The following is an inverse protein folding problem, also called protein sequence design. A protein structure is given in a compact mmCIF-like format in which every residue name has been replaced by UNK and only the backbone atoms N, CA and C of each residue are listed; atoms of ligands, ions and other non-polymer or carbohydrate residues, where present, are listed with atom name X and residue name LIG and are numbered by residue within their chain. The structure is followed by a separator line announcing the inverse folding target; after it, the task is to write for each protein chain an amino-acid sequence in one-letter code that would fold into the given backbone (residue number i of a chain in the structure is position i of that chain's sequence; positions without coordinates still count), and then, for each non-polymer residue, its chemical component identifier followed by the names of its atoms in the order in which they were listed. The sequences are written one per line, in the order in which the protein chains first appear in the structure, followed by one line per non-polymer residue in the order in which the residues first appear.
data_IF_831768011133
#
_entry.id   IF_831768011133
#
_cell.length_a   1.000
_cell.length_b   1.000
_cell.length_c   1.000
_cell.angle_alpha   90.00
_cell.angle_beta   90.00
_cell.angle_gamma   90.00
#
_symmetry.space_group_name_H-M   'P 1'
#
loop_
_entity.id
_entity.type
_entity.pdbx_description
1 polymer ?
#
# COMPACT_ATOMS: atom_id res chain seq x y z
N UNK A 1 14.28 -9.28 -10.47
CA UNK A 1 13.23 -9.72 -9.73
C UNK A 1 12.63 -8.87 -8.15
N UNK A 2 11.64 -9.01 -7.89
CA UNK A 2 10.88 -8.93 -6.55
C UNK A 2 10.23 -9.87 -5.80
N UNK A 3 11.05 -10.52 -4.74
CA UNK A 3 9.88 -11.69 -4.28
C UNK A 3 9.10 -10.83 -2.72
N UNK A 4 7.92 -11.26 -2.85
CA UNK A 4 6.48 -10.94 -2.05
C UNK A 4 5.91 -12.59 -1.37
N UNK A 5 5.47 -12.38 -0.83
CA UNK A 5 4.17 -13.11 -0.12
C UNK A 5 3.10 -13.13 0.10
N UNK A 6 2.08 -14.13 -0.31
CA UNK A 6 0.96 -13.61 -0.86
C UNK A 6 -0.01 -13.26 1.24
N UNK A 7 0.70 -13.87 1.86
CA UNK A 7 -0.23 -13.98 3.25
C UNK A 7 0.30 -12.93 4.19
N UNK A 8 1.05 -12.31 3.80
CA UNK A 8 1.70 -11.54 5.02
C UNK A 8 1.99 -9.95 4.38
N UNK A 9 2.23 -8.78 5.14
CA UNK A 9 2.61 -7.61 4.48
C UNK A 9 3.98 -7.93 5.35
N UNK A 10 5.25 -7.84 4.49
CA UNK A 10 6.57 -7.76 5.18
C UNK A 10 7.61 -7.92 4.01
N UNK A 11 8.90 -7.33 3.89
CA UNK A 11 10.15 -7.58 3.43
C UNK A 11 10.00 -8.44 1.73
N UNK A 12 9.64 -7.64 0.96
CA UNK A 12 10.14 -7.81 -0.03
C UNK A 12 12.08 -8.25 0.02
N UNK A 13 12.03 -9.18 -0.88
CA UNK A 13 13.68 -9.55 -1.25
C UNK A 13 13.74 -9.31 -2.44
N UNK A 14 14.77 -8.13 -3.08
CA UNK A 14 15.10 -7.68 -4.36
C UNK A 14 15.99 -8.41 -4.15
N UNK A 15 16.19 -9.19 -6.02
CA UNK A 15 17.17 -10.04 -6.27
C UNK A 15 17.39 -8.81 -7.54
N UNK A 16 18.51 -8.39 -7.93
CA UNK A 16 18.79 -7.14 -8.96
C UNK A 16 19.84 -8.72 -9.45
N UNK A 17 20.59 -9.55 -8.87
CA UNK A 17 21.64 -9.98 -9.55
C UNK A 17 21.35 -11.65 -9.44
N UNK A 18 20.78 -12.69 -10.33
CA UNK A 18 20.33 -13.78 -10.35
C UNK A 18 21.85 -14.78 -9.70
N UNK A 19 23.00 -14.17 -10.12
CA UNK A 19 24.18 -14.52 -10.09
C UNK A 19 24.50 -15.01 -8.46
N UNK A 20 24.54 -13.35 -8.11
CA UNK A 20 24.53 -12.92 -6.71
C UNK A 20 24.08 -13.67 -5.39
N UNK A 21 22.89 -14.17 -5.85
CA UNK A 21 21.72 -14.75 -4.74
C UNK A 21 22.46 -15.61 -3.89
N UNK A 22 22.62 -16.13 -2.68
CA UNK A 22 22.83 -16.77 -2.23
C UNK A 22 21.79 -17.59 -1.98
N UNK A 23 21.47 -18.91 -2.65
CA UNK A 23 20.04 -20.10 -3.08
C UNK A 23 19.81 -20.27 -1.76
N UNK A 24 20.81 -20.80 -1.24
CA UNK A 24 20.68 -21.58 0.00
C UNK A 24 19.87 -21.01 1.28
N UNK A 25 20.45 -19.55 1.55
CA UNK A 25 20.08 -18.56 2.76
C UNK A 25 18.91 -18.43 2.35
N UNK A 26 18.88 -17.72 1.34
CA UNK A 26 17.76 -17.03 1.06
C UNK A 26 16.48 -18.02 0.67
N UNK A 27 16.68 -19.97 0.59
CA UNK A 27 15.41 -20.89 0.43
C UNK A 27 15.06 -20.64 1.92
N UNK A 28 15.65 -20.98 2.81
CA UNK A 28 15.82 -21.08 4.39
C UNK A 28 14.74 -20.31 4.51
N UNK A 29 15.08 -18.96 4.68
CA UNK A 29 14.55 -17.42 4.60
C UNK A 29 13.33 -17.74 4.56
N UNK A 30 12.71 -18.00 2.75
CA UNK A 30 11.37 -18.22 1.89
C UNK A 30 10.71 -18.90 3.05
N UNK A 31 11.07 -20.63 2.99
CA UNK A 31 10.69 -21.50 3.51
C UNK A 31 10.23 -21.20 5.05
N UNK A 32 10.99 -20.66 5.67
CA UNK A 32 10.60 -20.37 7.23
C UNK A 32 9.63 -19.36 7.21
N UNK A 33 9.07 -18.34 6.43
CA UNK A 33 7.86 -17.82 6.22
C UNK A 33 6.82 -18.14 5.82
N UNK A 34 6.95 -19.10 4.99
CA UNK A 34 5.92 -19.76 4.34
C UNK A 34 5.36 -20.58 5.97
N UNK A 35 5.91 -21.11 6.86
CA UNK A 35 5.17 -21.98 8.10
C UNK A 35 4.65 -20.30 8.93
N UNK A 36 4.92 -19.25 8.86
CA UNK A 36 3.86 -18.31 9.89
C UNK A 36 2.61 -18.02 9.28
N UNK A 37 2.10 -17.86 10.42
CA UNK A 37 0.54 -17.63 10.08
C UNK A 37 0.50 -16.56 10.65
N UNK A 38 0.52 -15.40 9.49
CA UNK A 38 0.03 -13.82 9.85
C UNK A 38 -0.97 -13.58 10.71
N UNK A 39 -2.54 -14.18 10.27
CA UNK A 39 -3.19 -14.15 10.90
C UNK A 39 -3.67 -14.30 12.62
N UNK A 40 -2.52 -15.02 13.25
CA UNK A 40 -2.03 -15.50 14.37
C UNK A 40 -1.53 -14.28 15.26
N UNK A 41 -1.01 -13.63 14.44
CA UNK A 41 -0.34 -12.45 15.14
C UNK A 41 -0.72 -11.06 14.50
N UNK A 42 -1.00 -11.08 13.36
CA UNK A 42 -1.93 -9.18 13.16
C UNK A 42 -3.51 -9.08 13.48
N UNK A 43 -4.22 -10.92 13.33
CA UNK A 43 -5.42 -10.74 13.68
C UNK A 43 -6.53 -10.04 12.33
N UNK A 44 -5.74 -10.05 11.45
CA UNK A 44 -6.53 -9.65 10.17
C UNK A 44 -7.59 -10.71 9.55
N UNK A 45 -8.35 -10.44 9.55
CA UNK A 45 -9.48 -11.45 9.19
C UNK A 45 -9.19 -11.63 7.24
N UNK A 46 -8.81 -10.53 7.10
CA UNK A 46 -8.64 -11.43 5.00
C UNK A 46 -7.26 -12.33 4.82
N UNK A 47 -6.69 -12.26 5.74
CA UNK A 47 -5.21 -13.36 5.72
C UNK A 47 -5.32 -14.62 6.48
N UNK A 48 -6.84 -14.97 7.13
CA UNK A 48 -6.69 -16.11 7.83
C UNK A 48 -7.21 -17.39 6.97
N UNK A 49 -7.49 -17.52 6.07
CA UNK A 49 -7.67 -18.56 4.79
C UNK A 49 -6.91 -18.46 3.51
N UNK A 50 -5.54 -17.86 3.92
CA UNK A 50 -4.93 -16.89 2.15
C UNK A 50 -4.08 -18.38 2.64
N UNK A 51 -3.86 -18.83 1.91
CA UNK A 51 -2.66 -19.90 1.14
C UNK A 51 -1.14 -19.64 1.60
N UNK A 52 -0.70 -19.77 2.27
CA UNK A 52 0.84 -19.33 2.06
C UNK A 52 1.78 -19.34 0.72
N UNK A 53 1.60 -18.14 -0.08
CA UNK A 53 2.63 -18.81 -1.40
C UNK A 53 3.95 -17.45 -1.79
N UNK A 54 4.63 -17.88 -2.23
CA UNK A 54 6.12 -16.85 -2.82
C UNK A 54 5.75 -16.46 -4.52
N UNK A 55 5.55 -15.16 -4.22
CA UNK A 55 5.08 -14.88 -5.56
C UNK A 55 6.76 -14.17 -6.29
N UNK A 56 6.57 -13.86 -7.39
CA UNK A 56 8.13 -13.64 -7.95
C UNK A 56 7.67 -12.24 -8.92
N UNK A 57 7.93 -11.37 -9.16
CA UNK A 57 7.27 -10.15 -10.22
C UNK A 57 8.48 -9.94 -10.66
N UNK A 58 8.82 -9.27 -11.86
CA UNK A 58 9.97 -8.50 -12.37
C UNK A 58 9.78 -7.23 -11.56
N UNK A 59 11.10 -6.36 -11.34
CA UNK A 59 11.92 -5.07 -10.35
C UNK A 59 11.14 -4.43 -11.89
N UNK A 60 10.57 -3.56 -11.69
CA UNK A 60 9.77 -2.16 -12.23
C UNK A 60 10.45 -1.49 -12.07
N UNK A 61 11.00 -0.17 -12.97
CA UNK A 61 11.58 1.17 -13.27
C UNK A 61 11.01 1.67 -13.93
N UNK A 62 11.10 2.85 -14.01
CA UNK A 62 10.67 3.73 -15.25
C UNK A 62 11.61 4.75 -16.00
N UNK A 63 11.68 5.16 -17.49
CA UNK A 63 12.56 5.77 -17.75
C UNK A 63 13.47 6.46 -17.15
N UNK A 64 12.94 7.65 -15.99
CA UNK A 64 13.52 8.14 -15.37
C UNK A 64 14.56 8.14 -14.17
N UNK A 65 14.28 6.61 -14.44
CA UNK A 65 15.42 6.40 -13.14
C UNK A 65 15.46 6.66 -11.70
N UNK A 66 14.42 7.04 -11.57
CA UNK A 66 14.11 7.67 -9.87
C UNK A 66 13.45 6.34 -9.07
N UNK A 67 13.38 6.67 -8.01
CA UNK A 67 12.43 5.83 -6.59
C UNK A 67 11.03 5.80 -7.59
N UNK A 68 10.30 4.73 -8.25
CA UNK A 68 8.94 4.82 -8.42
C UNK A 68 8.37 5.09 -7.25
N UNK A 69 6.95 6.10 -7.42
CA UNK A 69 5.95 6.81 -6.49
C UNK A 69 5.10 5.52 -6.71
N UNK A 70 4.26 5.39 -4.89
CA UNK A 70 3.88 4.94 -4.92
C UNK A 70 2.73 5.29 -4.40
N UNK A 71 1.35 5.30 -4.92
CA UNK A 71 0.35 6.17 -4.64
C UNK A 71 -1.03 5.13 -4.05
N UNK A 72 -1.12 5.55 -2.84
CA UNK A 72 -2.41 4.78 -2.23
C UNK A 72 -3.08 5.44 -1.83
N UNK A 73 -4.03 4.61 -2.51
CA UNK A 73 -5.78 5.26 -2.65
C UNK A 73 -6.17 4.59 -1.39
N UNK A 74 -6.68 5.15 -0.78
CA UNK A 74 -8.26 4.95 1.05
C UNK A 74 -9.33 4.98 0.06
N UNK A 75 -10.19 3.78 -0.19
CA UNK A 75 -11.24 3.99 -0.90
C UNK A 75 -12.56 3.26 0.22
N UNK A 76 -13.58 3.79 0.25
CA UNK A 76 -14.76 4.10 1.53
C UNK A 76 -15.79 3.73 0.71
N UNK A 77 -16.56 2.91 0.72
CA UNK A 77 -17.72 2.20 0.34
C UNK A 77 -17.91 1.96 -1.58
N UNK A 78 -16.34 2.05 -1.49
CA UNK A 78 -16.24 2.14 -3.27
C UNK A 78 -15.89 3.21 -3.65
N UNK A 79 -15.60 4.27 -3.24
CA UNK A 79 -15.32 5.56 -3.90
C UNK A 79 -13.70 5.90 -3.33
N UNK A 80 -12.99 6.61 -4.21
CA UNK A 80 -11.59 7.47 -3.50
C UNK A 80 -12.96 8.18 -2.41
N UNK A 81 -11.61 8.61 -1.32
CA UNK A 81 -11.67 10.03 -0.42
C UNK A 81 -10.98 10.65 -0.69
N UNK A 82 -9.74 10.13 -0.33
CA UNK A 82 -8.44 10.22 0.33
C UNK A 82 -6.92 9.20 -0.60
N UNK A 83 -5.81 10.14 -0.53
CA UNK A 83 -4.64 9.22 -1.31
C UNK A 83 -3.51 9.62 -0.49
N UNK A 84 -2.21 8.93 -0.71
CA UNK A 84 -1.33 9.31 0.14
C UNK A 84 -0.02 9.08 -1.12
N UNK A 85 1.21 9.47 -0.82
CA UNK A 85 2.35 9.48 -1.32
C UNK A 85 2.98 8.96 -0.05
N UNK A 86 4.32 7.90 -0.87
CA UNK A 86 5.25 8.12 0.02
C UNK A 86 6.47 8.37 -0.46
N UNK A 87 7.99 9.41 -0.01
CA UNK A 87 8.61 9.88 -0.53
C UNK A 87 9.72 9.67 0.73
N UNK A 88 10.78 9.66 -0.23
CA UNK A 88 12.17 9.88 0.53
C UNK A 88 12.40 8.60 1.23
N UNK A 89 11.92 7.22 0.89
CA UNK A 89 11.95 6.00 1.80
C UNK A 89 13.55 5.84 2.39
N UNK A 90 14.48 6.25 1.00
CA UNK A 90 15.97 5.61 1.29
C UNK A 90 16.71 7.00 1.78
N UNK A 91 16.38 8.15 2.19
CA UNK A 91 16.65 8.67 2.26
C UNK A 91 17.10 9.09 3.83
N UNK A 92 18.30 9.66 4.17
CA UNK A 92 18.88 9.67 5.55
C UNK A 92 17.77 10.73 6.33
N UNK A 93 16.90 11.23 6.02
CA UNK A 93 15.67 11.92 6.81
C UNK A 93 14.65 11.19 6.89
N UNK A 94 14.86 9.84 6.00
CA UNK A 94 13.80 8.96 6.50
C UNK A 94 12.48 9.35 5.58
N UNK A 95 11.52 8.01 5.30
CA UNK A 95 10.43 8.41 4.70
C UNK A 95 9.35 9.79 5.02
N UNK A 96 8.78 9.97 4.04
CA UNK A 96 7.69 11.38 4.29
C UNK A 96 6.41 10.65 3.86
N UNK A 97 5.15 10.58 4.35
CA UNK A 97 4.26 10.77 3.98
C UNK A 97 3.22 12.03 3.89
N UNK A 98 2.90 12.32 2.31
CA UNK A 98 1.82 13.41 2.45
C UNK A 98 0.31 12.84 1.95
N UNK A 99 -0.65 13.79 2.49
CA UNK A 99 -2.32 13.02 2.15
C UNK A 99 -2.76 14.53 1.12
N UNK A 100 -3.22 14.05 0.08
CA UNK A 100 -4.22 14.58 -1.37
C UNK A 100 -5.60 13.85 -1.17
N UNK A 101 -6.21 14.99 -1.30
CA UNK A 101 -8.00 14.85 -1.66
C UNK A 101 -7.86 14.58 -2.98
N UNK A 102 -9.08 14.00 -3.65
CA UNK A 102 -9.26 13.62 -5.46
C UNK A 102 -9.21 14.75 -5.97
N UNK A 103 -8.61 15.66 -5.91
CA UNK A 103 -8.43 17.34 -6.77
C UNK A 103 -6.70 17.23 -6.80
N UNK A 104 -6.23 16.70 -5.50
CA UNK A 104 -5.06 16.36 -5.85
C UNK A 104 -4.07 17.36 -4.78
N UNK A 105 -4.84 18.30 -3.82
CA UNK A 105 -4.80 19.58 -2.63
C UNK A 105 -4.33 18.56 -1.46
N UNK A 106 -3.26 19.01 -0.66
CA UNK A 106 -2.44 18.50 0.62
C UNK A 106 -3.81 18.34 1.46
N UNK A 107 -3.89 17.71 1.96
CA UNK A 107 -5.21 17.54 3.04
C UNK A 107 -4.21 17.99 4.37
N UNK A 108 -4.96 18.38 5.34
CA UNK A 108 -4.35 19.40 6.68
C UNK A 108 -4.39 18.41 7.81
N UNK A 109 -3.66 16.81 7.49
CA UNK A 109 -3.28 15.84 8.44
C UNK A 109 -2.18 15.26 7.96
N UNK A 110 -1.92 14.29 9.10
CA UNK A 110 -0.27 13.23 8.84
C UNK A 110 -0.92 11.89 9.68
N UNK A 111 -0.32 10.70 9.30
CA UNK A 111 0.39 9.95 10.38
C UNK A 111 1.59 10.37 10.74
N UNK A 112 1.96 9.36 11.82
CA UNK A 112 3.34 9.44 12.51
C UNK A 112 4.32 9.67 11.40
N UNK A 113 4.24 9.91 10.34
CA UNK A 113 5.53 10.49 9.30
C UNK A 113 5.15 11.80 9.37
N UNK A 114 6.59 12.32 8.56
CA UNK A 114 6.41 13.46 8.41
C UNK A 114 5.65 14.15 6.99
N UNK A 115 5.30 15.21 6.16
CA UNK A 115 4.71 15.72 5.48
C UNK A 115 6.32 16.13 4.61
N UNK A 116 5.86 15.81 3.33
CA UNK A 116 7.12 16.48 2.25
C UNK A 116 6.08 17.84 2.02
N UNK A 117 7.65 18.59 2.20
CA UNK A 117 7.51 20.30 1.93
C UNK A 117 7.64 20.74 0.57
N UNK A 118 8.36 19.67 -0.24
CA UNK A 118 8.21 19.74 -1.64
C UNK A 118 6.98 18.98 -2.45
N UNK A 119 6.61 20.06 -3.45
CA UNK A 119 5.49 20.20 -4.65
C UNK A 119 5.46 18.18 -4.78
N UNK A 120 4.73 17.41 -5.00
CA UNK A 120 4.12 16.19 -5.38
C UNK A 120 3.67 16.70 -6.62
N UNK A 121 4.17 16.35 -7.99
CA UNK A 121 3.13 16.05 -9.03
C UNK A 121 2.26 15.14 -9.01
N UNK A 122 0.81 15.34 -9.61
CA UNK A 122 -0.33 14.29 -9.35
C UNK A 122 0.11 13.60 -10.66
N UNK A 123 0.11 12.36 -10.76
CA UNK A 123 0.12 10.94 -11.68
C UNK A 123 -0.80 11.53 -12.98
N UNK A 124 0.00 11.17 -14.11
CA UNK A 124 -0.51 11.41 -15.45
C UNK A 124 -1.31 10.16 -15.38
N UNK A 125 -1.42 8.90 -15.28
CA UNK A 125 -2.37 8.36 -14.82
C UNK A 125 -3.60 8.23 -13.72
N UNK A 126 -4.02 9.45 -13.22
CA UNK A 126 -4.64 9.63 -12.34
C UNK A 126 -5.87 9.21 -12.27
N UNK A 127 -6.77 9.69 -13.18
CA UNK A 127 -8.02 9.73 -13.59
C UNK A 127 -8.41 8.33 -14.26
N UNK A 128 -7.71 7.60 -14.88
CA UNK A 128 -7.45 5.86 -14.75
C UNK A 128 -6.95 4.84 -13.18
N UNK A 129 -6.50 5.64 -12.91
CA UNK A 129 -6.11 4.66 -11.37
C UNK A 129 -7.77 4.77 -10.46
N UNK A 130 -8.37 5.95 -10.51
CA UNK A 130 -9.38 6.36 -9.72
C UNK A 130 -10.50 5.16 -10.38
N UNK A 131 -10.78 5.39 -11.82
CA UNK A 131 -11.24 4.28 -12.79
C UNK A 131 -11.02 2.66 -11.45
N UNK A 132 -9.54 2.54 -11.94
CA UNK A 132 -9.62 1.05 -11.44
C UNK A 132 -9.50 0.57 -10.11
N UNK A 133 -9.86 1.42 -9.00
CA UNK A 133 -9.79 1.48 -8.02
C UNK A 133 -11.42 1.28 -7.53
N UNK A 134 -12.00 2.20 -7.84
CA UNK A 134 -13.34 2.11 -7.39
C UNK A 134 -14.15 0.81 -8.57
N UNK A 135 -13.86 0.46 -9.32
CA UNK A 135 -13.69 -1.17 -9.78
C UNK A 135 -13.16 -2.48 -8.88
N UNK A 136 -12.13 -2.25 -8.32
CA UNK A 136 -11.47 -3.21 -6.78
C UNK A 136 -11.57 -3.26 -6.01
N UNK A 137 -12.62 -1.49 -5.31
CA UNK A 137 -13.29 -1.40 -4.23
C UNK A 137 -14.71 -1.54 -4.02
N UNK A 138 -15.05 -1.96 -4.96
CA UNK A 138 -16.80 -2.14 -5.00
C UNK A 138 -17.16 -3.35 -4.37
N UNK A 139 -18.26 -2.55 -3.27
CA UNK A 139 -19.03 -3.60 -2.54
C UNK A 139 -17.29 -3.90 -0.94
N UNK A 140 -16.83 -3.16 -0.75
CA UNK A 140 -16.12 -3.22 0.29
C UNK A 140 -16.17 -1.90 1.16
N UNK A 141 -16.45 -2.00 2.80
CA UNK A 141 -16.67 -0.58 3.08
C UNK A 141 -15.62 0.32 3.30
N UNK A 142 -14.29 -0.58 3.33
CA UNK A 142 -12.89 -0.02 3.27
C UNK A 142 -11.88 -0.82 2.70
N UNK A 143 -10.97 -0.03 2.09
CA UNK A 143 -9.81 -0.76 1.65
C UNK A 143 -8.46 -0.18 0.78
N UNK A 144 -7.56 0.32 1.07
CA UNK A 144 -6.41 0.94 0.46
C UNK A 144 -6.14 -0.26 -1.04
N UNK A 145 -6.19 0.45 -1.87
CA UNK A 145 -5.57 0.05 -2.73
C UNK A 145 -4.15 0.50 -3.40
N UNK A 146 -2.82 0.39 -3.70
CA UNK A 146 -1.63 1.01 -4.37
C UNK A 146 -1.43 0.41 -5.54
N UNK A 147 -1.05 1.59 -6.12
CA UNK A 147 -0.73 1.56 -7.90
C UNK A 147 0.65 2.30 -8.05
N UNK A 148 1.67 2.02 -8.85
CA UNK A 148 2.62 2.62 -9.28
C UNK A 148 2.14 3.31 -10.78
N UNK A 149 3.03 4.30 -10.92
CA UNK A 149 3.17 4.69 -12.11
C UNK A 149 4.31 4.59 -13.06
N UNK A 150 4.09 3.65 -14.17
CA UNK A 150 5.38 3.69 -15.09
C UNK A 150 5.41 3.95 -16.49
N UNK A 151 6.13 5.40 -17.24
CA UNK A 151 5.52 5.85 -18.29
C UNK A 151 4.39 5.86 -18.65
N UNK A 152 3.50 6.79 -17.30
CA UNK A 152 2.17 7.09 -17.62
C UNK A 152 1.27 5.89 -17.42
N UNK A 153 1.72 5.09 -17.33
CA UNK A 153 0.75 4.06 -17.05
C UNK A 153 0.47 3.58 -15.64
N UNK A 154 -0.79 3.23 -14.57
CA UNK A 154 -0.99 2.13 -13.72
C UNK A 154 -0.58 1.24 -13.84
N UNK A 155 0.16 0.52 -12.85
CA UNK A 155 0.80 -0.76 -12.24
C UNK A 155 0.12 -1.04 -10.76
N UNK A 156 -0.87 -2.20 -10.53
CA UNK A 156 -1.24 -2.35 -9.43
C UNK A 156 -0.20 -3.11 -8.47
N UNK A 157 -0.45 -2.62 -7.10
CA UNK A 157 0.74 -2.98 -6.37
C UNK A 157 0.40 -3.85 -5.78
N UNK A 158 -0.60 -3.66 -4.97
CA UNK A 158 -1.48 -4.07 -3.78
C UNK A 158 -2.83 -3.97 -3.05
N UNK A 159 -3.76 -4.54 -2.18
CA UNK A 159 -4.56 -4.40 -1.65
C UNK A 159 -4.47 -4.45 -0.43
N UNK A 160 -4.61 -3.89 0.65
CA UNK A 160 -4.36 -3.44 1.94
C UNK A 160 -6.31 -3.34 2.50
N UNK A 161 -6.71 -4.63 3.62
CA UNK A 161 -8.23 -4.00 4.03
C UNK A 161 -7.58 -3.67 5.76
N UNK A 162 -6.66 -3.67 6.54
CA UNK A 162 -6.13 -3.07 7.49
C UNK A 162 -4.65 -2.38 7.20
N UNK A 163 -5.03 -1.34 7.00
CA UNK A 163 -3.52 -0.43 7.15
C UNK A 163 -3.25 -0.54 8.58
N UNK A 164 -1.62 -1.31 8.94
CA UNK A 164 -1.43 -0.38 9.75
C UNK A 164 -2.13 -1.58 10.83
N UNK A 165 -2.33 -2.45 10.95
CA UNK A 165 -3.57 -3.33 11.46
C UNK A 165 -4.69 -2.48 12.36
N UNK A 166 -4.89 -1.50 11.49
CA UNK A 166 -6.17 -0.48 12.10
C UNK A 166 -5.87 0.09 13.37
N UNK A 167 -4.43 0.57 13.65
CA UNK A 167 -4.01 1.05 14.96
C UNK A 167 -3.05 2.27 14.46
N UNK A 168 -3.03 3.13 12.98
CA UNK A 168 -2.51 4.21 12.53
C UNK A 168 -3.48 5.03 13.15
N UNK A 169 -2.33 6.14 14.24
CA UNK A 169 -2.88 7.50 14.33
C UNK A 169 -2.49 8.23 13.62
N UNK A 170 -3.45 9.65 13.62
CA UNK A 170 -3.67 10.65 12.90
C UNK A 170 -3.23 11.63 13.60
N UNK A 171 -2.98 12.62 13.02
CA UNK A 171 -2.73 13.89 13.88
C UNK A 171 -2.85 15.59 12.78
N UNK A 172 -4.04 16.38 13.03
CA UNK A 172 -4.78 15.96 14.02
C UNK A 172 -5.84 14.92 14.78
N UNK A 173 -6.06 14.41 15.71
CA UNK A 173 -6.70 13.21 16.47
C UNK A 173 -8.35 13.30 15.85
N UNK A 174 -8.95 14.35 15.56
CA UNK A 174 -10.15 14.53 14.83
C UNK A 174 -10.03 13.95 13.48
N UNK A 175 -9.21 13.76 12.75
CA UNK A 175 -9.02 13.04 11.43
C UNK A 175 -9.33 11.47 11.55
N UNK A 176 -9.16 10.81 12.87
CA UNK A 176 -9.80 9.44 13.36
C UNK A 176 -11.32 9.17 12.67
N UNK A 177 -11.57 10.04 13.50
CA UNK A 177 -13.64 10.97 13.62
C UNK A 177 -13.99 10.93 12.39
N UNK A 178 -13.19 12.00 11.57
CA UNK A 178 -13.22 12.11 9.89
C UNK A 178 -13.35 11.05 9.18
N UNK A 179 -12.09 9.90 9.21
CA UNK A 179 -12.55 9.25 8.12
C UNK A 179 -13.37 8.00 8.47
N UNK A 180 -13.65 7.88 9.60
CA UNK A 180 -13.98 6.83 10.28
C UNK A 180 -15.43 7.14 9.86
N UNK A 181 -15.97 8.46 9.97
CA UNK A 181 -17.08 8.71 9.50
C UNK A 181 -18.00 8.01 8.28
N UNK A 182 -16.58 8.45 7.46
CA UNK A 182 -16.27 7.84 5.75
C UNK A 182 -16.85 6.33 5.37
N UNK A 183 -16.74 5.34 6.80
CA UNK A 183 -17.07 3.91 6.55
C UNK A 183 -18.47 3.69 6.48
N UNK A 184 -19.00 2.76 6.15
CA UNK A 184 -20.93 2.27 5.73
C UNK A 184 -20.44 1.19 6.45
N UNK A 185 -20.95 0.49 7.51
CA UNK A 185 -20.43 -0.88 7.59
C UNK A 185 -21.74 -2.09 7.28
N UNK A 186 -21.89 -3.02 6.69
CA UNK A 186 -23.18 -3.31 5.88
C UNK A 186 -23.94 -3.51 7.44
N UNK A 187 -25.34 -3.99 7.40
CA UNK A 187 -26.04 -4.15 8.92
C UNK A 187 -25.43 -5.23 9.15
N UNK A 188 -25.63 -5.68 10.48
CA UNK A 188 -25.27 -6.87 11.26
C UNK A 188 -26.80 -8.07 10.75
N UNK A 189 -26.18 -8.60 9.79
CA UNK A 189 -26.93 -10.26 9.91
C UNK A 189 -27.36 -10.62 11.45
N UNK A 190 -28.55 -10.43 11.54
CA UNK A 190 -29.40 -10.97 13.26
C UNK A 190 -29.21 -12.36 12.78
#
# INVERSE_FOLDING_TARGET
LLIKYTHKSVRVNICMNKKKVHKRTNKKKLEGSLKNNYYTISREWPYKNVEPRIIAEPYMVDDSGAELKDYKFMCFNGKVKCIFTCTDRYAPEGLKVTFFDTNWEKMPFKRHYPIDKKPIEKPHSFDEMVHLYEKLSKGIPFVRVDFYEINRKPYFGEMTFYPGTGMEEFTPREWDDILGSWIELPPKYR
#
